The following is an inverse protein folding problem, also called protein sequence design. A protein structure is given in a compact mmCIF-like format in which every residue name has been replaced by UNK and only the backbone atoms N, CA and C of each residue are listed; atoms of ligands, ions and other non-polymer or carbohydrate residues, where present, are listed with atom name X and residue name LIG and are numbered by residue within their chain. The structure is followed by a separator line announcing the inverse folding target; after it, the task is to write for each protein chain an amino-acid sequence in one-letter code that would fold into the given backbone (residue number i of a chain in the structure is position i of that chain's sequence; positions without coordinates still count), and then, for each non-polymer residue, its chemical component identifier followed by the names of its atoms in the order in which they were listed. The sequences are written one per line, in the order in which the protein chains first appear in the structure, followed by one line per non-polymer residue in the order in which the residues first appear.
data_IF_519680383994
#
_entry.id   IF_519680383994
#
_cell.length_a   1.000
_cell.length_b   1.000
_cell.length_c   1.000
_cell.angle_alpha   90.00
_cell.angle_beta   90.00
_cell.angle_gamma   90.00
#
_symmetry.space_group_name_H-M   'P 1'
#
loop_
_entity.id
_entity.type
_entity.pdbx_description
1 polymer ?
#
# COMPACT_ATOMS: atom_id res chain seq x y z
N UNK A 1 -32.99 -44.64 22.69
CA UNK A 1 -32.80 -43.64 23.32
C UNK A 1 -31.33 -42.92 23.89
N UNK A 2 -30.51 -44.18 23.79
CA UNK A 2 -28.73 -43.71 23.40
C UNK A 2 -28.29 -43.39 21.81
N UNK A 3 -28.66 -43.84 21.16
CA UNK A 3 -28.36 -44.01 19.68
C UNK A 3 -28.78 -42.67 19.30
N UNK A 4 -29.74 -41.90 19.78
CA UNK A 4 -29.95 -40.53 18.92
C UNK A 4 -28.93 -39.49 19.50
N UNK A 5 -29.00 -39.66 20.83
CA UNK A 5 -27.85 -39.00 21.65
C UNK A 5 -26.82 -39.06 20.81
N UNK A 6 -26.09 -39.88 20.53
CA UNK A 6 -24.92 -40.13 20.17
C UNK A 6 -24.56 -39.72 18.46
N UNK A 7 -25.67 -40.54 18.15
CA UNK A 7 -26.33 -39.33 16.78
C UNK A 7 -26.30 -37.60 16.58
N UNK A 8 -26.85 -37.07 17.48
CA UNK A 8 -26.84 -35.30 17.68
C UNK A 8 -25.83 -34.97 18.18
N UNK A 9 -25.16 -35.77 19.00
CA UNK A 9 -23.49 -35.15 19.23
C UNK A 9 -22.84 -35.19 18.75
N UNK A 10 -22.55 -36.02 17.77
CA UNK A 10 -21.85 -36.02 16.14
C UNK A 10 -21.97 -35.11 15.43
N UNK A 11 -23.31 -35.09 14.87
CA UNK A 11 -23.84 -33.98 14.08
C UNK A 11 -23.13 -32.32 14.88
N UNK A 12 -23.78 -32.59 15.81
CA UNK A 12 -23.51 -30.77 16.00
C UNK A 12 -22.15 -31.11 16.60
N UNK A 13 -21.12 -31.78 17.18
CA UNK A 13 -20.32 -31.40 17.18
C UNK A 13 -19.26 -31.61 15.72
N UNK A 14 -19.82 -31.54 14.37
CA UNK A 14 -19.29 -31.44 13.54
C UNK A 14 -19.69 -30.28 12.89
N UNK A 15 -21.15 -30.06 13.02
CA UNK A 15 -21.51 -28.23 12.69
C UNK A 15 -20.42 -27.52 13.72
N UNK A 16 -20.70 -27.26 14.72
CA UNK A 16 -19.76 -26.69 15.94
C UNK A 16 -18.14 -26.61 14.98
N UNK A 17 -17.64 -27.43 14.46
CA UNK A 17 -16.22 -27.93 14.31
C UNK A 17 -16.15 -26.83 12.65
N UNK A 18 -16.94 -27.36 12.43
CA UNK A 18 -17.26 -26.48 10.58
C UNK A 18 -17.55 -25.17 10.68
N UNK A 19 -18.23 -24.12 11.48
CA UNK A 19 -18.64 -22.97 12.05
C UNK A 19 -17.49 -22.36 12.37
N UNK A 20 -16.94 -22.84 13.28
CA UNK A 20 -15.78 -22.34 13.78
C UNK A 20 -14.99 -22.06 12.81
N UNK A 21 -14.43 -23.42 12.19
CA UNK A 21 -13.57 -23.02 11.54
C UNK A 21 -14.08 -22.35 10.07
N UNK A 22 -15.23 -22.13 9.25
CA UNK A 22 -15.51 -21.41 8.58
C UNK A 22 -15.21 -19.70 8.99
N UNK A 23 -16.00 -19.27 9.87
CA UNK A 23 -16.13 -18.17 10.91
C UNK A 23 -14.45 -17.58 10.68
N UNK A 24 -13.27 -18.73 11.23
CA UNK A 24 -11.86 -17.91 10.99
C UNK A 24 -11.43 -18.25 9.51
N UNK A 25 -11.72 -19.28 8.87
CA UNK A 25 -11.28 -18.41 7.12
C UNK A 25 -12.10 -17.60 6.64
N UNK A 26 -12.99 -17.24 7.09
CA UNK A 26 -13.76 -15.76 6.49
C UNK A 26 -12.61 -14.86 6.80
N UNK A 27 -12.84 -14.73 8.38
CA UNK A 27 -11.96 -13.28 8.66
C UNK A 27 -10.72 -13.44 8.06
N UNK A 28 -9.90 -14.88 7.90
CA UNK A 28 -8.77 -14.44 7.08
C UNK A 28 -8.51 -14.23 5.29
N UNK A 29 -9.56 -14.49 4.99
CA UNK A 29 -10.12 -14.63 3.62
C UNK A 29 -10.61 -13.07 3.61
N UNK A 30 -10.60 -12.30 3.89
CA UNK A 30 -11.23 -11.08 4.24
C UNK A 30 -10.34 -10.32 4.12
N UNK A 31 -9.19 -10.55 5.29
CA UNK A 31 -8.06 -9.82 5.11
C UNK A 31 -7.07 -10.14 4.11
N UNK A 32 -7.11 -11.17 3.58
CA UNK A 32 -6.56 -12.10 2.32
C UNK A 32 -6.91 -11.08 0.77
N UNK A 33 -8.42 -10.28 0.82
CA UNK A 33 -8.74 -9.84 -0.33
C UNK A 33 -8.24 -8.22 -0.11
N UNK A 34 -8.47 -7.78 1.32
CA UNK A 34 -8.20 -6.13 1.36
C UNK A 34 -6.53 -6.03 1.13
N UNK A 35 -5.56 -6.99 1.47
CA UNK A 35 -4.27 -6.96 1.10
C UNK A 35 -4.15 -7.12 -0.65
N UNK A 36 -5.02 -8.22 -1.23
CA UNK A 36 -4.90 -7.90 -2.34
C UNK A 36 -5.43 -6.45 -3.50
N UNK A 37 -6.41 -6.20 -2.66
CA UNK A 37 -7.23 -4.49 -3.29
C UNK A 37 -5.90 -3.60 -2.95
N UNK A 38 -4.95 -3.82 -2.06
CA UNK A 38 -4.06 -2.33 -1.62
C UNK A 38 -2.73 -3.13 -2.71
N UNK A 39 -2.34 -4.29 -3.10
CA UNK A 39 -1.27 -4.60 -4.29
C UNK A 39 -1.69 -4.27 -5.71
N UNK A 40 -3.31 -4.59 -5.89
CA UNK A 40 -3.64 -4.45 -7.10
C UNK A 40 -3.61 -2.53 -7.42
N UNK A 41 -4.23 -1.97 -6.23
CA UNK A 41 -3.97 -0.46 -6.19
C UNK A 41 -2.85 0.13 -6.83
N UNK A 42 -1.46 -0.79 -5.98
CA UNK A 42 -0.17 -0.31 -5.87
C UNK A 42 0.51 -0.15 -7.21
N UNK A 43 0.24 -1.69 -7.75
CA UNK A 43 0.23 -2.02 -9.41
C UNK A 43 -0.29 -1.25 -10.52
N UNK A 44 -1.58 -0.60 -10.21
CA UNK A 44 -2.33 0.19 -11.07
C UNK A 44 -1.90 1.51 -11.21
N UNK A 45 -0.64 2.04 -10.06
CA UNK A 45 -0.19 3.81 -10.17
C UNK A 45 0.80 3.19 -10.46
N UNK A 46 1.85 1.89 -10.42
CA UNK A 46 2.75 1.64 -11.37
C UNK A 46 2.93 1.77 -12.76
N UNK A 47 1.74 0.72 -13.38
CA UNK A 47 1.14 0.53 -14.40
C UNK A 47 0.70 2.74 -15.28
N UNK A 48 0.30 3.41 -14.65
CA UNK A 48 -0.29 4.50 -15.15
C UNK A 48 1.06 4.95 -15.04
N UNK A 49 2.44 5.47 -13.84
CA UNK A 49 3.79 6.08 -13.91
C UNK A 49 4.57 5.20 -15.11
N UNK A 50 4.58 4.06 -15.43
CA UNK A 50 5.02 3.68 -17.00
C UNK A 50 4.59 4.10 -17.73
N UNK A 51 3.30 4.16 -18.46
CA UNK A 51 2.71 4.79 -19.29
C UNK A 51 2.80 6.28 -19.57
N UNK A 52 2.90 6.94 -18.45
CA UNK A 52 3.28 8.28 -18.89
C UNK A 52 4.80 8.36 -19.37
N UNK A 53 5.55 7.54 -18.48
CA UNK A 53 7.17 7.80 -18.88
C UNK A 53 7.71 6.96 -20.38
N UNK A 54 6.61 6.35 -20.71
CA UNK A 54 6.57 5.62 -22.08
C UNK A 54 5.64 6.80 -23.10
N UNK A 55 5.93 7.91 -22.51
CA UNK A 55 4.70 8.88 -23.42
C UNK A 55 6.28 10.15 -23.48
N UNK A 56 6.34 9.92 -24.83
CA UNK A 56 7.99 11.02 -25.38
C UNK A 56 7.58 12.63 -25.42
N UNK A 57 6.27 12.33 -25.43
CA UNK A 57 5.72 13.91 -25.03
C UNK A 57 5.77 14.70 -23.32
N UNK A 58 6.14 13.41 -22.15
CA UNK A 58 5.51 13.79 -21.20
C UNK A 58 6.50 14.10 -20.46
N UNK A 59 8.14 14.31 -21.12
CA UNK A 59 8.91 15.36 -20.24
C UNK A 59 9.68 15.91 -21.56
N UNK A 60 9.67 17.12 -21.46
CA UNK A 60 10.81 18.21 -21.86
C UNK A 60 12.02 17.21 -22.23
N UNK A 61 12.10 17.68 -23.51
CA UNK A 61 13.99 16.94 -23.97
C UNK A 61 14.86 17.42 -23.21
N UNK A 62 15.67 16.58 -22.41
CA UNK A 62 16.98 17.22 -22.15
C UNK A 62 17.86 18.17 -23.01
N UNK A 63 17.66 19.51 -22.91
CA UNK A 63 18.35 20.33 -23.97
C UNK A 63 19.06 20.78 -23.76
N UNK A 64 20.84 21.51 -23.45
CA UNK A 64 21.12 22.61 -22.88
C UNK A 64 20.14 24.05 -23.24
N UNK A 65 20.36 24.42 -21.81
CA UNK A 65 19.68 25.50 -21.50
C UNK A 65 20.70 26.88 -21.31
N UNK A 66 21.43 26.84 -22.01
CA UNK A 66 22.30 28.20 -22.17
C UNK A 66 22.21 28.99 -22.49
N UNK A 67 21.47 29.38 -23.34
CA UNK A 67 20.44 30.67 -24.09
C UNK A 67 19.23 30.37 -23.78
N UNK A 68 18.51 30.17 -22.86
CA UNK A 68 16.95 30.17 -22.32
C UNK A 68 17.02 31.27 -21.19
N UNK A 69 15.86 31.77 -20.35
CA UNK A 69 15.76 33.00 -19.60
C UNK A 69 16.22 32.81 -18.39
N UNK A 70 17.67 33.73 -17.99
CA UNK A 70 17.73 32.61 -16.47
C UNK A 70 17.28 33.53 -15.32
N UNK A 71 16.01 34.22 -15.25
CA UNK A 71 15.25 34.25 -14.44
C UNK A 71 13.89 32.94 -14.47
N UNK A 72 13.54 32.45 -15.34
CA UNK A 72 12.72 31.09 -15.70
C UNK A 72 13.50 30.21 -15.40
N UNK A 73 14.66 29.62 -15.25
CA UNK A 73 15.51 29.00 -14.67
C UNK A 73 15.45 28.77 -13.25
N UNK A 74 16.09 30.28 -12.64
CA UNK A 74 16.00 30.42 -11.20
C UNK A 74 14.38 30.35 -10.66
N UNK A 75 13.44 30.09 -11.17
CA UNK A 75 12.36 30.02 -10.40
C UNK A 75 11.80 28.36 -10.80
N UNK A 76 12.03 27.94 -12.03
CA UNK A 76 11.99 26.48 -11.65
C UNK A 76 13.12 25.42 -10.74
N UNK A 77 14.20 26.05 -10.78
CA UNK A 77 15.14 25.38 -9.56
C UNK A 77 14.72 25.49 -8.04
N UNK A 78 14.12 26.74 -7.97
CA UNK A 78 13.55 26.91 -6.47
C UNK A 78 12.14 25.89 -6.66
N UNK A 79 11.38 25.66 -7.43
CA UNK A 79 10.48 24.99 -7.29
C UNK A 79 10.70 23.64 -7.07
N UNK A 80 11.74 23.08 -7.84
CA UNK A 80 12.09 21.45 -7.83
C UNK A 80 12.65 21.28 -6.66
N UNK A 81 13.47 22.59 -5.76
CA UNK A 81 13.95 22.56 -4.67
C UNK A 81 12.88 22.44 -3.65
N UNK A 82 11.90 23.21 -3.81
CA UNK A 82 10.15 23.08 -2.44
C UNK A 82 10.36 21.92 -2.57
N UNK A 83 10.07 21.10 -3.94
CA UNK A 83 9.25 20.09 -3.91
C UNK A 83 10.11 18.91 -3.14
N UNK A 84 11.71 18.69 -3.11
CA UNK A 84 12.30 18.32 -2.52
C UNK A 84 12.13 18.59 -1.33
N UNK A 85 12.12 19.84 -0.65
CA UNK A 85 12.14 19.76 0.69
C UNK A 85 10.65 19.00 1.66
N UNK A 86 9.86 19.60 0.60
CA UNK A 86 8.71 18.41 0.66
C UNK A 86 8.65 16.65 1.21
N UNK A 87 9.09 16.63 -0.37
CA UNK A 87 9.47 15.08 0.23
C UNK A 87 10.41 14.49 0.94
N UNK A 88 11.04 14.99 1.12
CA UNK A 88 12.25 15.10 2.17
C UNK A 88 11.45 14.91 3.92
N UNK A 89 10.80 16.03 4.16
CA UNK A 89 9.76 16.08 4.96
C UNK A 89 8.88 15.10 5.06
N UNK A 90 8.25 14.66 4.44
CA UNK A 90 7.82 13.73 4.03
C UNK A 90 8.45 12.44 4.76
N UNK A 91 9.42 11.81 4.51
CA UNK A 91 10.39 10.79 4.60
C UNK A 91 10.70 10.97 5.99
N UNK A 92 11.46 12.01 6.52
CA UNK A 92 11.37 12.18 7.80
C UNK A 92 10.14 11.88 8.94
N UNK A 93 9.10 12.18 8.94
CA UNK A 93 7.92 11.73 9.67
C UNK A 93 7.66 10.29 9.76
N UNK A 94 8.05 9.78 8.08
CA UNK A 94 7.49 7.97 8.26
C UNK A 94 8.72 7.59 8.98
N UNK A 95 9.99 8.09 9.14
CA UNK A 95 10.93 7.14 10.18
C UNK A 95 10.98 7.59 11.35
N UNK A 96 10.48 9.16 11.74
CA UNK A 96 10.18 9.13 12.95
C UNK A 96 9.25 8.24 13.59
N UNK A 97 7.62 7.88 12.87
CA UNK A 97 7.06 7.16 12.84
C UNK A 97 6.83 5.54 13.37
N UNK A 98 7.83 5.49 12.82
CA UNK A 98 8.39 3.16 12.13
C UNK A 98 9.78 3.35 13.54
N UNK A 99 10.45 4.46 13.83
CA UNK A 99 10.97 4.33 14.60
C UNK A 99 10.06 4.08 16.59
N UNK A 100 8.90 5.09 16.52
CA UNK A 100 8.34 5.44 17.37
C UNK A 100 7.88 3.65 17.45
N UNK A 101 6.73 3.22 16.74
CA UNK A 101 6.50 1.96 16.97
C UNK A 101 7.11 0.60 17.03
N UNK A 102 8.49 0.53 15.97
CA UNK A 102 9.70 -0.29 16.97
C UNK A 102 9.82 -0.22 18.52
N UNK A 103 10.26 1.21 19.09
CA UNK A 103 10.44 1.12 20.48
C UNK A 103 9.16 1.31 21.35
N UNK A 104 7.81 1.69 20.70
CA UNK A 104 6.64 0.62 21.46
C UNK A 104 6.55 -0.89 21.31
N UNK A 105 6.72 -1.50 20.56
CA UNK A 105 7.15 -2.93 21.06
C UNK A 105 8.02 -3.96 21.42
N UNK A 106 9.42 -3.24 21.24
CA UNK A 106 10.69 -3.45 22.05
C UNK A 106 10.93 -3.32 23.39
N UNK A 107 9.52 -2.63 24.36
CA UNK A 107 9.88 -2.08 25.59
C UNK A 107 8.56 -2.75 26.31
#
# INVERSE_FOLDING_TARGET
MLWFVVWTVLVVGTLVGAFFLGRNLWRKAVVLVTETGRAAAALGRLGDATAKAADPDSDPPLRAQLFDDRTALRSRVDELRAARRERAERRAERHVATFARWRAFSR
#
